data_IF_103712338377
#
_entry.id   IF_103712338377
#
_cell.length_a   1.000
_cell.length_b   1.000
_cell.length_c   1.000
_cell.angle_alpha   90.00
_cell.angle_beta   90.00
_cell.angle_gamma   90.00
#
_symmetry.space_group_name_H-M   'P 1'
#
loop_
_entity.id
_entity.type
_entity.pdbx_description
1 polymer ?
#
# COMPACT_ATOMS: atom_id res chain seq x y z
N UNK A 1 16.10 3.35 -12.04
CA UNK A 1 16.08 2.42 -11.19
C UNK A 1 14.57 2.16 -10.96
N UNK A 2 13.84 1.43 -11.07
CA UNK A 2 12.16 1.25 -10.37
C UNK A 2 11.73 1.22 -9.20
N UNK A 3 10.58 1.29 -8.80
CA UNK A 3 10.22 1.04 -7.33
C UNK A 3 10.31 -0.15 -6.88
N UNK A 4 10.99 -0.20 -5.66
CA UNK A 4 10.98 -1.21 -4.60
C UNK A 4 10.48 -1.97 -4.92
N UNK A 5 10.94 -3.45 -5.15
CA UNK A 5 9.60 -4.90 -5.73
C UNK A 5 9.75 -5.29 -4.20
N UNK A 6 9.91 -4.82 -3.36
CA UNK A 6 9.40 -5.48 -1.81
C UNK A 6 9.24 -4.53 -0.48
N UNK A 7 8.13 -5.21 0.03
CA UNK A 7 7.39 -4.12 1.30
C UNK A 7 7.98 -4.51 2.58
N UNK A 8 8.38 -3.53 2.98
CA UNK A 8 8.44 -3.73 4.93
C UNK A 8 7.16 -3.74 5.82
N UNK A 9 7.62 -4.54 6.52
CA UNK A 9 6.79 -4.96 7.74
C UNK A 9 7.71 -4.29 8.76
N UNK A 10 6.68 -4.16 9.86
CA UNK A 10 7.39 -3.58 11.74
C UNK A 10 7.95 -4.40 12.11
N UNK A 11 7.33 -5.77 11.78
CA UNK A 11 7.75 -7.08 12.47
C UNK A 11 8.60 -8.01 12.01
N UNK A 12 8.52 -7.92 10.22
CA UNK A 12 8.78 -8.94 9.91
C UNK A 12 10.12 -8.94 9.13
N UNK A 13 10.33 -7.31 8.36
CA UNK A 13 11.14 -6.46 8.03
C UNK A 13 10.60 -6.74 6.60
N UNK A 14 11.79 -6.84 5.74
CA UNK A 14 11.44 -6.82 4.14
C UNK A 14 11.11 -8.44 4.10
N UNK A 15 9.84 -7.94 2.94
CA UNK A 15 9.29 -9.07 2.46
C UNK A 15 8.42 -8.81 1.10
N UNK A 16 8.74 -9.83 0.20
CA UNK A 16 7.90 -9.88 -1.48
C UNK A 16 6.76 -9.60 -0.98
N UNK A 17 6.41 -9.23 -2.71
CA UNK A 17 4.79 -8.89 -2.64
C UNK A 17 4.14 -10.43 -2.04
N UNK A 18 4.44 -11.60 -2.40
CA UNK A 18 3.87 -12.77 -2.44
C UNK A 18 3.92 -13.22 -1.14
N UNK A 19 4.98 -12.69 -0.28
CA UNK A 19 5.17 -12.83 1.35
C UNK A 19 3.93 -12.06 1.77
N UNK A 20 3.72 -11.00 1.17
CA UNK A 20 2.77 -9.99 1.69
C UNK A 20 1.41 -10.59 1.45
N UNK A 21 0.94 -10.73 0.42
CA UNK A 21 0.02 -11.62 0.26
C UNK A 21 -0.63 -12.88 1.49
N UNK A 22 0.57 -13.63 1.31
CA UNK A 22 0.33 -14.96 2.35
C UNK A 22 0.46 -14.67 3.70
N UNK A 23 0.87 -13.14 4.03
CA UNK A 23 0.52 -12.66 5.68
C UNK A 23 -0.51 -12.30 5.58
N UNK A 24 -1.04 -11.71 4.77
CA UNK A 24 -2.63 -10.95 4.71
C UNK A 24 -3.55 -11.82 4.59
N UNK A 25 -3.50 -13.18 3.96
CA UNK A 25 -4.51 -13.87 3.92
C UNK A 25 -4.24 -15.04 5.37
N UNK A 26 -3.23 -14.98 6.30
CA UNK A 26 -3.42 -15.47 7.35
C UNK A 26 -3.84 -15.17 8.56
N UNK A 27 -3.95 -13.48 8.16
CA UNK A 27 -4.67 -13.02 9.59
C UNK A 27 -5.91 -13.01 8.98
N UNK A 28 -6.29 -13.11 7.65
CA UNK A 28 -7.97 -13.06 7.47
C UNK A 28 -7.88 -14.20 8.30
N UNK A 29 -7.58 -15.41 7.95
CA UNK A 29 -8.23 -17.21 8.08
C UNK A 29 -8.21 -16.97 9.87
N UNK A 30 -7.34 -15.85 10.58
CA UNK A 30 -7.30 -16.08 11.66
C UNK A 30 -8.68 -15.65 12.64
N UNK A 31 -9.36 -14.87 11.95
CA UNK A 31 -11.13 -14.99 12.35
C UNK A 31 -11.64 -14.65 11.13
N UNK A 32 -11.93 -15.67 10.64
CA UNK A 32 -12.94 -15.37 9.70
C UNK A 32 -14.17 -14.75 9.72
N UNK A 33 -14.71 -14.73 10.74
CA UNK A 33 -16.06 -13.48 11.37
C UNK A 33 -15.74 -12.51 11.13
N UNK A 34 -14.29 -12.02 11.42
CA UNK A 34 -14.47 -10.70 11.42
C UNK A 34 -14.31 -9.67 10.30
N UNK A 35 -14.96 -8.68 9.94
CA UNK A 35 -15.00 -7.56 8.97
C UNK A 35 -13.35 -6.97 8.98
N UNK A 36 -13.02 -6.83 7.87
CA UNK A 36 -11.63 -6.44 7.34
C UNK A 36 -12.06 -5.21 6.41
N UNK A 37 -10.50 -4.34 6.57
CA UNK A 37 -10.34 -3.07 5.53
C UNK A 37 -9.40 -3.06 5.17
N UNK A 38 -9.39 -3.49 4.05
CA UNK A 38 -7.86 -2.98 3.09
C UNK A 38 -7.56 -1.72 2.31
N UNK A 39 -6.46 -1.18 2.97
CA UNK A 39 -6.63 0.04 2.74
C UNK A 39 -5.06 0.64 2.15
N UNK A 40 -5.49 1.05 0.76
CA UNK A 40 -4.32 1.30 0.28
C UNK A 40 -3.77 2.72 -0.42
N UNK A 41 -2.70 3.73 0.20
CA UNK A 41 -2.68 4.99 -0.13
C UNK A 41 -1.22 5.25 -0.40
N UNK A 42 -1.08 5.98 -0.90
CA UNK A 42 0.19 6.63 -1.36
C UNK A 42 0.62 8.33 -0.76
N UNK A 43 1.98 8.55 -0.49
CA UNK A 43 2.51 9.67 -0.25
C UNK A 43 3.33 10.17 -0.89
N UNK A 44 3.97 11.17 -0.37
CA UNK A 44 5.28 11.91 -0.92
C UNK A 44 5.81 12.44 0.15
N UNK A 45 6.97 12.95 0.18
CA UNK A 45 8.08 13.53 1.66
C UNK A 45 8.61 14.23 0.03
N UNK A 46 8.42 15.65 0.00
CA UNK A 46 8.87 16.08 -0.58
C UNK A 46 10.19 17.05 0.10
N UNK A 47 10.97 17.71 -0.76
CA UNK A 47 12.17 18.08 -0.45
C UNK A 47 13.00 19.25 -1.44
N UNK A 48 14.02 20.01 -0.89
CA UNK A 48 14.43 20.99 -2.15
C UNK A 48 15.96 20.61 -2.10
N UNK A 49 16.87 20.33 -3.49
CA UNK A 49 18.14 20.05 -2.93
C UNK A 49 18.42 21.24 -4.53
N UNK A 50 19.11 21.82 -4.31
CA UNK A 50 19.99 22.74 -4.52
C UNK A 50 18.82 23.76 -5.49
N UNK A 51 17.66 23.98 -4.94
CA UNK A 51 16.76 24.59 -5.77
C UNK A 51 15.67 23.71 -6.64
N UNK A 52 16.03 22.66 -6.64
CA UNK A 52 15.41 21.48 -7.43
C UNK A 52 13.96 21.08 -6.12
N UNK A 53 12.82 20.99 -6.20
CA UNK A 53 12.64 19.74 -5.77
C UNK A 53 12.22 18.67 -5.87
N UNK A 54 12.12 17.69 -5.43
CA UNK A 54 12.07 16.00 -5.21
C UNK A 54 11.15 15.63 -4.38
N UNK A 55 10.51 14.13 -4.73
CA UNK A 55 9.62 13.72 -4.02
C UNK A 55 10.19 12.66 -3.80
N UNK A 56 9.87 11.61 -2.66
CA UNK A 56 10.25 10.20 -2.22
C UNK A 56 8.75 9.57 -1.85
N UNK A 57 8.40 8.63 -2.49
CA UNK A 57 6.77 8.66 -2.31
C UNK A 57 6.80 7.01 -1.44
N UNK A 58 5.71 7.09 -0.87
CA UNK A 58 5.74 5.69 0.23
C UNK A 58 4.38 5.24 -0.35
N UNK A 59 4.01 3.64 -0.84
CA UNK A 59 3.34 3.24 -0.75
C UNK A 59 3.05 2.12 0.22
N UNK A 60 1.19 2.58 1.35
CA UNK A 60 1.33 2.00 2.31
C UNK A 60 0.11 0.77 2.00
N UNK A 61 0.00 -0.38 2.72
CA UNK A 61 -1.18 -1.28 2.50
C UNK A 61 -1.26 -1.42 4.15
N UNK A 62 -2.62 -1.31 4.20
CA UNK A 62 -3.26 -1.28 5.70
C UNK A 62 -4.17 -2.62 5.70
N UNK A 63 -4.09 -3.59 6.07
CA UNK A 63 -5.49 -4.68 6.97
C UNK A 63 -5.32 -4.37 7.94
N UNK A 64 -6.71 -4.01 8.10
CA UNK A 64 -7.57 -3.59 9.56
C UNK A 64 -8.52 -5.00 9.39
N UNK A 65 -8.47 -5.47 10.93
CA UNK A 65 -9.84 -5.61 11.47
C UNK A 65 -10.41 -5.00 12.65
N UNK A 66 -11.41 -4.68 11.72
CA UNK A 66 -12.40 -3.13 12.34
C UNK A 66 -12.45 -3.79 13.73
N UNK A 67 -12.01 -2.56 14.67
CA UNK A 67 -12.25 -3.02 16.26
C UNK A 67 -10.91 -3.65 16.80
N UNK A 68 -10.25 -4.23 16.21
CA UNK A 68 -9.16 -4.91 16.65
C UNK A 68 -7.65 -5.10 16.29
N UNK A 69 -7.21 -3.51 15.84
CA UNK A 69 -5.96 -3.52 15.22
C UNK A 69 -6.43 -4.14 13.53
N UNK A 70 -4.59 -4.50 13.66
CA UNK A 70 -4.41 -4.41 12.22
C UNK A 70 -3.09 -4.89 11.63
N UNK A 71 -2.39 -4.54 10.60
CA UNK A 71 -1.37 -5.19 10.16
C UNK A 71 -1.35 -4.32 9.03
N UNK A 72 0.39 -3.66 8.62
CA UNK A 72 0.43 -2.22 7.73
C UNK A 72 2.05 -2.93 7.31
N UNK A 73 1.96 -2.69 5.81
CA UNK A 73 2.88 -2.80 4.91
C UNK A 73 3.39 -1.80 4.20
N UNK A 74 4.62 -0.77 3.99
CA UNK A 74 5.16 0.19 3.48
C UNK A 74 6.16 -0.57 2.01
N UNK A 75 6.18 0.46 0.64
CA UNK A 75 7.27 0.19 0.21
C UNK A 75 7.47 1.84 -0.30
N UNK A 76 8.74 1.56 -0.34
CA UNK A 76 9.42 3.31 -1.05
C UNK A 76 9.66 3.19 -2.68
N UNK A 77 8.97 4.39 -3.26
CA UNK A 77 9.18 4.54 -4.27
C UNK A 77 10.59 4.90 -4.63
N UNK A 78 10.71 5.31 -6.32
CA UNK A 78 12.03 6.21 -6.73
C UNK A 78 12.00 7.53 -6.11
N UNK A 79 12.97 8.67 -5.56
CA UNK A 79 12.71 9.79 -5.56
C UNK A 79 12.89 10.61 -7.06
N UNK A 80 11.61 11.36 -7.36
CA UNK A 80 11.77 11.95 -8.62
C UNK A 80 11.85 13.15 -7.94
N UNK A 81 11.99 14.12 -9.49
CA UNK A 81 11.69 15.63 -9.55
C UNK A 81 9.88 15.87 -9.36
N UNK A 82 9.56 17.16 -8.51
CA UNK A 82 8.38 17.24 -8.93
C UNK A 82 8.53 18.73 -9.47
N UNK A 83 7.45 18.77 -10.82
CA UNK A 83 7.21 19.73 -11.66
C UNK A 83 5.99 20.59 -11.45
N UNK A 84 5.07 20.05 -10.74
CA UNK A 84 3.77 19.90 -10.35
C UNK A 84 3.34 19.71 -8.98
N UNK A 85 1.81 20.25 -8.68
CA UNK A 85 1.00 19.59 -7.54
C UNK A 85 -0.06 18.51 -8.19
N UNK A 86 -0.16 19.03 -9.19
CA UNK A 86 -0.96 18.16 -10.27
C UNK A 86 0.21 16.61 -10.59
N UNK A 87 0.86 16.87 -10.86
CA UNK A 87 1.61 15.76 -11.11
C UNK A 87 2.28 14.69 -10.27
N UNK A 88 2.34 15.59 -8.88
CA UNK A 88 2.67 14.69 -7.57
C UNK A 88 1.15 14.03 -7.48
N UNK A 89 0.31 14.37 -7.17
CA UNK A 89 -1.15 13.87 -6.95
C UNK A 89 -1.34 12.65 -8.01
N UNK A 90 -1.29 12.89 -9.36
CA UNK A 90 -1.07 11.51 -10.26
C UNK A 90 -0.50 10.86 -10.02
N UNK A 91 1.07 11.08 -9.49
CA UNK A 91 1.86 10.06 -9.11
C UNK A 91 1.37 8.90 -8.27
N UNK A 92 0.84 9.79 -7.03
CA UNK A 92 0.25 9.23 -5.78
C UNK A 92 -0.49 8.30 -6.07
N UNK A 93 -1.84 8.61 -6.86
CA UNK A 93 -2.83 8.36 -7.46
C UNK A 93 -2.50 7.00 -8.01
N UNK A 94 -1.17 6.98 -9.03
CA UNK A 94 -0.69 5.79 -10.09
C UNK A 94 -0.57 4.94 -9.40
N UNK A 95 0.74 4.93 -8.26
CA UNK A 95 1.28 4.27 -7.40
C UNK A 95 0.21 3.41 -6.59
N UNK A 96 -0.85 3.59 -6.04
CA UNK A 96 -1.50 3.01 -5.02
C UNK A 96 -2.44 2.14 -5.92
N UNK A 97 -3.16 2.68 -7.28
CA UNK A 97 -4.03 1.91 -8.18
C UNK A 97 -3.50 0.61 -8.74
N UNK A 98 -1.59 0.79 -9.09
CA UNK A 98 -1.08 -0.26 -9.29
C UNK A 98 -0.93 -1.06 -8.11
N UNK A 99 -0.35 -0.65 -6.92
CA UNK A 99 -0.39 -1.64 -5.61
C UNK A 99 -1.63 -2.94 -5.27
N UNK A 100 -2.73 -1.46 -5.62
CA UNK A 100 -4.05 -2.97 -5.40
C UNK A 100 -4.19 -3.56 -6.83
N UNK A 101 -4.20 -3.40 -7.51
CA UNK A 101 -4.22 -4.31 -9.36
C UNK A 101 -3.65 -5.38 -8.92
N UNK A 102 -1.80 -5.44 -8.26
CA UNK A 102 -1.18 -6.32 -8.13
C UNK A 102 -1.75 -7.50 -6.92
N UNK A 103 -2.43 -6.85 -5.83
CA UNK A 103 -2.51 -7.08 -4.77
C UNK A 103 -4.28 -7.84 -4.42
N UNK A 104 -5.23 -6.97 -5.04
CA UNK A 104 -6.41 -7.14 -4.76
C UNK A 104 -7.03 -8.40 -5.56
N UNK A 105 -6.86 -8.42 -7.20
CA UNK A 105 -7.45 -9.96 -7.43
C UNK A 105 -6.67 -11.29 -6.81
N UNK A 106 -5.17 -11.16 -6.06
CA UNK A 106 -4.76 -12.16 -5.72
C UNK A 106 -5.24 -13.00 -4.25
N UNK A 107 -5.63 -11.70 -3.58
CA UNK A 107 -6.48 -11.65 -2.11
C UNK A 107 -7.76 -12.85 -2.61
N UNK A 108 -8.38 -11.98 -3.18
CA UNK A 108 -10.31 -12.02 -3.95
C UNK A 108 -9.86 -13.48 -3.99
N UNK A 109 -8.98 -13.89 -5.38
CA UNK A 109 -9.34 -15.69 -5.46
C UNK A 109 -8.60 -15.81 -4.06
N UNK A 110 -7.85 -16.17 -3.77
CA UNK A 110 -6.71 -17.09 -2.51
C UNK A 110 -8.14 -17.44 -1.94
N UNK A 111 -9.05 -15.86 -0.82
CA UNK A 111 -9.94 -16.02 -0.14
C UNK A 111 -11.24 -16.58 -0.45
N UNK A 112 -11.56 -16.47 -1.88
CA UNK A 112 -13.07 -17.42 -2.46
C UNK A 112 -14.60 -17.09 -2.05
N UNK A 113 -14.37 -15.60 -1.39
CA UNK A 113 -15.57 -15.37 -0.96
C UNK A 113 -15.61 -15.12 0.68
N UNK A 114 -14.99 -15.61 0.99
CA UNK A 114 -14.81 -16.41 2.62
C UNK A 114 -15.16 -15.48 3.56
N UNK A 115 -14.56 -14.56 3.53
CA UNK A 115 -14.51 -13.00 4.26
C UNK A 115 -15.42 -12.28 3.61
N UNK A 116 -15.49 -11.28 4.59
CA UNK A 116 -16.18 -9.85 5.05
C UNK A 116 -14.99 -9.00 4.89
N UNK A 117 -15.10 -8.15 3.79
CA UNK A 117 -14.06 -7.51 3.43
C UNK A 117 -14.08 -6.56 2.65
N UNK A 118 -13.41 -5.14 2.77
CA UNK A 118 -13.73 -3.86 1.56
C UNK A 118 -12.54 -3.12 1.21
N UNK A 119 -12.09 -2.36 0.46
CA UNK A 119 -11.82 -2.25 -0.39
C UNK A 119 -11.40 -0.64 -0.59
N UNK A 120 -10.37 -0.01 0.21
CA UNK A 120 -10.74 1.75 0.02
C UNK A 120 -8.63 2.35 -0.23
N UNK A 121 -9.14 3.22 -0.95
CA UNK A 121 -7.84 3.50 -2.22
C UNK A 121 -8.35 4.94 -1.18
N UNK A 122 -6.57 5.39 -0.83
CA UNK A 122 -7.37 6.64 -0.54
C UNK A 122 -6.33 7.81 -0.85
N UNK A 123 -6.68 8.73 -1.04
CA UNK A 123 -5.63 9.75 -2.10
C UNK A 123 -5.78 11.28 -1.95
N UNK A 124 -4.36 11.80 -1.40
CA UNK A 124 -4.06 12.85 -0.71
C UNK A 124 -4.11 14.00 -1.33
N UNK A 125 -5.34 14.51 -1.37
CA UNK A 125 -5.02 15.67 -2.76
C UNK A 125 -4.90 17.18 -2.36
N UNK A 126 -4.31 17.16 -0.72
CA UNK A 126 -4.48 18.57 -0.54
C UNK A 126 -3.15 18.60 0.12
#
# INVERSE_FOLDING_TARGET
>A
MANSSYFISPTKGQMSPAAVVADIKDYLHQDPQAFYRLVIGSDSQERRIDGVKEANYVTAVVVHRVGHGGRYYWRNGTRQVVHSLREKIYKETQLSLETASSLVPVIRKSLNGSHNWELEIHIDVG
#
